data_IF_830385219598
#
_entry.id   IF_830385219598
#
_cell.length_a   1.000
_cell.length_b   1.000
_cell.length_c   1.000
_cell.angle_alpha   90.00
_cell.angle_beta   90.00
_cell.angle_gamma   90.00
#
_symmetry.space_group_name_H-M   'P 1'
#
loop_
_entity.id
_entity.type
_entity.pdbx_description
1 polymer ?
#
# COMPACT_ATOMS: atom_id res chain seq x y z
N UNK A 1 -15.20 -14.53 26.70
CA UNK A 1 -16.18 -13.63 27.46
C UNK A 1 -17.42 -12.95 26.49
N UNK A 2 -17.87 -13.22 25.85
CA UNK A 2 -19.13 -12.22 24.62
C UNK A 2 -19.36 -11.15 25.49
N UNK A 3 -18.89 -10.25 25.01
CA UNK A 3 -19.52 -8.83 25.13
C UNK A 3 -20.83 -8.60 24.67
N UNK A 4 -21.98 -8.66 25.57
CA UNK A 4 -23.35 -8.63 25.47
C UNK A 4 -23.89 -7.41 24.43
N UNK A 5 -22.66 -6.36 24.41
CA UNK A 5 -23.43 -4.76 23.46
C UNK A 5 -22.19 -4.93 22.33
N UNK A 6 -21.37 -5.76 21.93
CA UNK A 6 -20.79 -6.03 20.55
C UNK A 6 -22.06 -6.65 19.57
N UNK A 7 -22.65 -5.59 18.97
CA UNK A 7 -23.39 -5.46 18.10
C UNK A 7 -23.20 -5.41 16.32
N UNK A 8 -22.09 -4.62 16.00
CA UNK A 8 -21.57 -4.26 15.05
C UNK A 8 -19.88 -5.15 14.73
N UNK A 9 -19.85 -5.82 13.66
CA UNK A 9 -18.36 -6.32 13.16
C UNK A 9 -17.86 -5.80 12.03
N UNK A 10 -16.27 -5.17 12.14
CA UNK A 10 -15.74 -4.78 11.12
C UNK A 10 -14.42 -5.89 10.95
N UNK A 11 -14.73 -6.72 9.66
CA UNK A 11 -14.14 -7.30 8.97
C UNK A 11 -13.07 -7.51 8.15
N UNK A 12 -11.32 -7.34 8.77
CA UNK A 12 -10.59 -6.74 8.31
C UNK A 12 -9.12 -8.20 8.72
N UNK A 13 -9.04 -9.53 8.44
CA UNK A 13 -8.37 -10.58 8.57
C UNK A 13 -7.42 -10.58 7.19
N UNK A 14 -7.35 -9.90 6.57
CA UNK A 14 -6.88 -9.64 5.25
C UNK A 14 -6.70 -10.49 4.24
N UNK A 15 -5.29 -11.37 3.37
CA UNK A 15 -5.28 -12.42 2.35
C UNK A 15 -4.34 -13.20 2.86
N UNK A 16 -4.47 -13.94 3.92
CA UNK A 16 -3.20 -14.93 4.40
C UNK A 16 -2.73 -15.99 3.67
N UNK A 17 -3.95 -16.49 2.98
CA UNK A 17 -4.00 -17.63 2.15
C UNK A 17 -2.65 -17.68 1.16
N UNK A 18 -1.68 -18.21 0.68
CA UNK A 18 -1.63 -18.88 -0.31
C UNK A 18 -2.07 -18.83 -1.36
N UNK A 19 -1.76 -18.88 -2.72
CA UNK A 19 -2.41 -19.66 -3.81
C UNK A 19 -1.48 -21.05 -4.29
N UNK A 20 -2.05 -21.81 -4.44
CA UNK A 20 -1.19 -23.22 -5.18
C UNK A 20 -1.26 -23.37 -6.93
N UNK A 21 -0.83 -23.74 -7.28
CA UNK A 21 -0.58 -23.82 -8.93
C UNK A 21 -1.51 -24.68 -9.42
N UNK A 22 -1.71 -25.61 -8.78
CA UNK A 22 -2.28 -26.57 -9.40
C UNK A 22 -1.91 -27.70 -10.29
N UNK A 23 -0.34 -27.68 -10.17
CA UNK A 23 -0.12 -28.32 -10.77
C UNK A 23 0.41 -30.11 -9.77
N UNK A 24 0.46 -31.18 -10.93
CA UNK A 24 0.96 -32.16 -10.31
C UNK A 24 2.54 -31.94 -9.07
N UNK A 25 2.40 -32.25 -8.58
CA UNK A 25 3.81 -33.05 -7.44
C UNK A 25 3.85 -31.81 -6.40
N UNK A 26 2.70 -30.72 -6.71
CA UNK A 26 2.57 -29.55 -5.59
C UNK A 26 2.55 -29.84 -4.26
N UNK A 27 2.21 -30.98 -3.45
CA UNK A 27 1.68 -31.65 -2.41
C UNK A 27 2.95 -32.09 -1.79
N UNK A 28 4.65 -32.32 -2.74
CA UNK A 28 5.71 -32.67 -2.53
C UNK A 28 6.02 -32.40 -0.82
N UNK A 29 6.95 -32.44 -0.63
CA UNK A 29 7.97 -32.02 0.82
C UNK A 29 9.07 -31.18 -0.08
N UNK A 30 8.71 -29.69 0.31
CA UNK A 30 10.10 -28.69 0.07
C UNK A 30 8.99 -27.72 -1.32
N UNK A 31 7.79 -28.42 -1.34
CA UNK A 31 6.76 -27.03 -1.81
C UNK A 31 6.13 -26.52 -0.98
N UNK A 32 5.84 -25.29 -1.05
CA UNK A 32 4.63 -24.70 -0.49
C UNK A 32 4.89 -22.74 -0.47
N UNK A 33 3.45 -22.11 -0.11
CA UNK A 33 3.19 -21.16 -0.18
C UNK A 33 4.50 -20.40 -0.15
N UNK A 34 4.64 -18.99 -0.83
CA UNK A 34 5.34 -17.88 -0.08
C UNK A 34 4.84 -17.32 0.99
N UNK A 35 3.66 -16.99 1.15
CA UNK A 35 3.06 -16.51 2.10
C UNK A 35 3.35 -17.52 3.73
N UNK A 36 3.28 -18.77 3.29
CA UNK A 36 2.98 -19.71 4.38
C UNK A 36 4.85 -19.82 5.04
N UNK A 37 6.09 -19.74 3.70
CA UNK A 37 7.05 -20.11 3.93
C UNK A 37 7.86 -18.61 4.90
N UNK A 38 7.00 -17.50 4.39
CA UNK A 38 7.49 -15.88 4.77
C UNK A 38 6.93 -16.54 6.88
N UNK A 39 5.54 -16.64 6.70
CA UNK A 39 4.76 -16.68 8.29
C UNK A 39 6.05 -17.58 8.73
N UNK A 40 6.48 -19.18 8.46
CA UNK A 40 7.10 -19.36 9.33
C UNK A 40 8.35 -18.99 9.87
N UNK A 41 9.10 -18.16 8.56
CA UNK A 41 10.52 -17.69 9.51
C UNK A 41 10.31 -16.74 10.24
N UNK A 42 8.69 -15.92 10.04
CA UNK A 42 8.72 -14.89 10.77
C UNK A 42 8.06 -15.45 12.10
N UNK A 43 8.01 -16.30 12.54
CA UNK A 43 7.43 -17.30 13.62
C UNK A 43 8.76 -17.69 14.75
N UNK A 44 9.47 -18.39 13.56
CA UNK A 44 10.73 -19.30 14.35
C UNK A 44 11.92 -19.15 13.00
N UNK A 45 12.51 -17.99 13.07
CA UNK A 45 13.95 -17.67 12.36
C UNK A 45 14.50 -18.72 12.44
N UNK A 46 14.79 -19.13 13.65
CA UNK A 46 16.16 -20.07 14.43
C UNK A 46 16.23 -21.35 13.45
N UNK A 47 14.53 -21.81 13.67
CA UNK A 47 14.82 -23.35 13.40
C UNK A 47 14.02 -23.18 11.62
N UNK A 48 13.73 -22.29 10.87
CA UNK A 48 12.94 -22.15 9.63
C UNK A 48 14.64 -22.29 8.56
N UNK A 49 15.10 -23.40 8.93
CA UNK A 49 15.89 -23.28 7.08
C UNK A 49 15.79 -24.09 6.34
N UNK A 50 16.25 -23.69 5.30
CA UNK A 50 16.25 -24.48 3.93
C UNK A 50 17.70 -24.98 3.59
N UNK A 51 17.71 -25.68 2.95
CA UNK A 51 19.32 -26.27 1.85
C UNK A 51 19.46 -26.22 0.67
N UNK A 52 19.69 -26.40 0.05
CA UNK A 52 20.25 -26.63 -1.25
C UNK A 52 19.60 -25.55 -2.18
N UNK A 53 19.19 -25.88 -3.21
CA UNK A 53 18.57 -24.77 -4.24
C UNK A 53 17.10 -24.73 -4.10
N UNK A 54 16.69 -23.55 -4.23
CA UNK A 54 15.33 -23.00 -3.90
C UNK A 54 14.79 -22.21 -5.18
N UNK A 55 13.46 -22.53 -5.65
CA UNK A 55 13.04 -22.28 -6.53
C UNK A 55 11.66 -21.46 -6.62
N UNK A 56 12.06 -20.06 -6.70
CA UNK A 56 10.48 -19.56 -6.51
C UNK A 56 9.77 -19.13 -7.77
N UNK A 57 8.77 -19.11 -7.41
CA UNK A 57 7.47 -18.48 -8.61
C UNK A 57 6.79 -17.60 -8.55
N UNK A 58 6.83 -16.42 -9.47
CA UNK A 58 6.22 -15.63 -9.26
C UNK A 58 7.21 -14.24 -9.46
N UNK A 59 6.28 -12.68 -9.55
CA UNK A 59 7.19 -11.42 -10.55
C UNK A 59 6.31 -10.44 -9.61
N UNK A 60 5.48 -10.65 -8.34
CA UNK A 60 5.39 -9.55 -7.73
C UNK A 60 5.75 -9.47 -6.55
N UNK A 61 6.01 -8.36 -5.91
CA UNK A 61 6.85 -7.97 -4.84
C UNK A 61 7.13 -9.13 -3.41
N UNK A 62 5.71 -9.84 -3.14
CA UNK A 62 6.26 -10.84 -1.86
C UNK A 62 7.04 -11.99 -2.63
N UNK A 63 7.13 -12.02 -4.27
CA UNK A 63 8.11 -13.37 -4.50
C UNK A 63 9.29 -12.49 -4.15
N UNK A 64 10.19 -11.18 -4.07
CA UNK A 64 11.04 -10.29 -3.98
C UNK A 64 11.08 -10.91 -2.30
N UNK A 65 10.12 -10.47 -1.73
CA UNK A 65 10.51 -11.15 -0.10
C UNK A 65 10.99 -12.08 -0.19
N UNK A 66 10.04 -13.04 -0.84
CA UNK A 66 10.25 -14.70 -0.15
C UNK A 66 11.40 -15.14 -1.14
N UNK A 67 12.16 -14.77 -2.40
CA UNK A 67 12.96 -15.03 -2.05
C UNK A 67 14.78 -14.44 -1.80
N UNK A 68 14.01 -13.78 -1.50
CA UNK A 68 14.99 -12.97 -0.21
C UNK A 68 15.40 -12.88 0.98
N UNK A 69 14.32 -13.37 1.52
CA UNK A 69 14.06 -14.50 2.51
C UNK A 69 14.39 -16.29 2.22
N UNK A 70 14.71 -16.47 1.19
CA UNK A 70 15.46 -17.99 1.37
C UNK A 70 16.75 -17.74 1.08
N UNK A 71 16.97 -17.29 0.86
CA UNK A 71 19.15 -16.83 1.03
C UNK A 71 19.04 -16.94 2.84
N UNK A 72 18.36 -15.78 3.00
CA UNK A 72 18.53 -15.63 4.49
C UNK A 72 18.44 -16.77 5.40
N UNK A 73 17.40 -17.91 5.19
CA UNK A 73 17.04 -19.15 5.62
C UNK A 73 17.89 -20.16 5.43
N UNK A 74 19.20 -20.05 4.73
CA UNK A 74 20.55 -20.70 4.72
C UNK A 74 20.51 -21.34 3.04
N UNK A 75 19.11 -21.10 1.95
CA UNK A 75 19.50 -21.62 0.74
C UNK A 75 20.84 -21.27 -0.07
N UNK A 76 21.59 -22.28 -1.32
CA UNK A 76 22.58 -22.28 -1.57
C UNK A 76 22.41 -21.58 -2.47
N UNK A 77 21.36 -21.22 -3.32
CA UNK A 77 20.92 -20.78 -4.92
C UNK A 77 19.96 -20.42 -4.52
N UNK A 78 19.45 -19.35 -4.84
CA UNK A 78 17.85 -18.81 -5.30
C UNK A 78 17.54 -17.79 -6.77
N UNK A 79 16.56 -19.33 -7.61
CA UNK A 79 16.22 -18.38 -8.61
C UNK A 79 15.07 -18.12 -8.92
N UNK A 80 14.48 -17.36 -9.56
CA UNK A 80 13.31 -16.51 -9.21
C UNK A 80 12.96 -17.07 -10.72
N UNK A 81 11.56 -17.27 -10.99
CA UNK A 81 10.89 -17.55 -12.58
C UNK A 81 9.47 -17.14 -12.34
N UNK A 82 8.99 -16.24 -13.36
CA UNK A 82 7.98 -15.48 -13.25
C UNK A 82 7.37 -15.78 -15.01
N UNK A 83 6.07 -15.39 -14.58
CA UNK A 83 5.29 -14.61 -16.22
C UNK A 83 6.12 -13.72 -17.28
N UNK A 84 5.80 -12.81 -16.58
CA UNK A 84 5.96 -11.44 -17.15
C UNK A 84 6.79 -11.40 -17.42
N UNK A 85 7.03 -10.23 -18.75
CA UNK A 85 8.60 -10.05 -18.98
C UNK A 85 8.98 -8.88 -18.20
N UNK A 86 10.42 -8.45 -18.30
CA UNK A 86 10.90 -7.81 -17.17
C UNK A 86 10.20 -6.05 -16.89
N UNK A 87 9.69 -5.79 -17.98
CA UNK A 87 9.12 -4.30 -17.75
C UNK A 87 7.83 -4.55 -17.82
N UNK A 88 7.15 -5.42 -17.39
CA UNK A 88 5.41 -5.76 -17.03
C UNK A 88 5.43 -6.82 -15.88
N UNK A 89 6.66 -6.87 -14.78
CA UNK A 89 6.43 -7.64 -13.44
C UNK A 89 5.82 -6.60 -12.80
N UNK A 90 4.81 -6.66 -11.62
CA UNK A 90 4.14 -6.16 -11.36
C UNK A 90 4.77 -6.02 -9.65
N UNK A 91 6.39 -6.47 -9.49
CA UNK A 91 7.55 -6.31 -8.57
C UNK A 91 7.60 -4.61 -8.70
N UNK A 92 8.27 -3.70 -7.62
CA UNK A 92 8.53 -2.63 -7.55
C UNK A 92 10.19 -2.53 -8.15
N UNK A 93 10.34 -1.72 -8.54
CA UNK A 93 11.64 -1.38 -9.61
C UNK A 93 12.74 -1.47 -8.36
N UNK A 94 12.56 -0.72 -7.22
CA UNK A 94 14.11 -1.09 -6.08
C UNK A 94 14.06 -2.15 -5.96
N UNK A 95 12.72 -3.06 -5.06
CA UNK A 95 12.55 -4.33 -5.27
C UNK A 95 12.98 -5.76 -6.01
N UNK A 96 13.32 -5.22 -7.08
CA UNK A 96 13.99 -6.20 -8.31
C UNK A 96 15.49 -5.93 -8.00
N UNK A 97 15.50 -4.25 -8.24
CA UNK A 97 17.12 -4.49 -8.21
C UNK A 97 17.94 -4.78 -6.89
N UNK A 98 17.58 -4.83 -5.41
CA UNK A 98 17.69 -5.25 -4.54
C UNK A 98 17.81 -6.50 -4.59
N UNK A 99 16.90 -7.59 -5.57
CA UNK A 99 16.91 -9.16 -5.46
C UNK A 99 18.09 -9.47 -6.11
N UNK A 100 18.38 -8.26 -7.27
CA UNK A 100 19.40 -8.69 -8.19
C UNK A 100 21.18 -8.44 -7.52
N UNK A 101 20.94 -7.25 -6.63
CA UNK A 101 21.94 -7.01 -5.98
C UNK A 101 22.43 -8.22 -4.73
N UNK A 102 21.73 -8.93 -4.47
CA UNK A 102 21.97 -9.85 -3.91
C UNK A 102 21.98 -11.60 -4.40
N UNK A 103 22.35 -11.61 -5.33
CA UNK A 103 22.59 -12.47 -6.82
C UNK A 103 21.48 -13.53 -7.07
N UNK A 104 20.06 -12.63 -6.72
CA UNK A 104 19.35 -13.67 -7.04
C UNK A 104 18.72 -13.61 -8.22
N UNK A 105 19.15 -14.89 -9.42
CA UNK A 105 18.67 -14.98 -10.85
C UNK A 105 17.01 -14.64 -10.67
N UNK A 106 16.99 -13.76 -11.80
CA UNK A 106 15.29 -13.43 -12.22
C UNK A 106 14.96 -14.10 -13.74
N UNK A 107 13.81 -14.74 -13.99
CA UNK A 107 14.16 -15.49 -15.36
C UNK A 107 12.59 -15.17 -15.61
N UNK A 108 12.62 -14.33 -16.78
CA UNK A 108 11.07 -13.79 -17.27
C UNK A 108 10.53 -14.86 -18.30
N UNK A 109 8.87 -15.07 -18.42
CA UNK A 109 8.42 -15.81 -19.58
C UNK A 109 8.50 -17.22 -19.01
N UNK A 110 8.12 -17.81 -18.01
CA UNK A 110 8.06 -18.98 -17.45
C UNK A 110 7.02 -19.52 -16.78
N UNK A 111 6.20 -20.21 -16.74
CA UNK A 111 5.18 -20.99 -15.80
C UNK A 111 5.42 -22.19 -15.48
N UNK A 112 4.55 -22.27 -13.84
CA UNK A 112 4.96 -23.89 -13.67
C UNK A 112 3.87 -24.68 -14.42
N UNK A 113 4.68 -26.10 -14.71
CA UNK A 113 3.88 -27.11 -15.47
C UNK A 113 3.92 -28.30 -15.14
N UNK A 114 4.95 -28.81 -13.65
CA UNK A 114 4.97 -29.79 -12.83
C UNK A 114 5.97 -30.08 -11.83
N UNK A 115 6.24 -30.22 -10.69
CA UNK A 115 6.78 -30.67 -9.81
C UNK A 115 7.68 -32.25 -9.87
N UNK A 116 8.70 -32.06 -10.67
CA UNK A 116 9.35 -33.71 -10.26
C UNK A 116 9.63 -34.02 -8.76
N UNK A 117 9.17 -35.36 -8.17
CA UNK A 117 9.33 -35.98 -7.37
C UNK A 117 10.08 -37.07 -7.33
N UNK A 118 10.66 -37.18 -5.99
CA UNK A 118 11.45 -38.33 -5.70
C UNK A 118 11.34 -38.54 -4.51
N UNK A 119 10.46 -40.01 -3.91
CA UNK A 119 10.90 -40.21 -2.30
C UNK A 119 10.03 -39.18 -1.54
N UNK A 120 9.24 -38.79 -2.65
CA UNK A 120 7.96 -37.43 -1.82
C UNK A 120 8.74 -36.32 -1.70
N UNK A 121 9.69 -36.14 -2.27
CA UNK A 121 10.64 -34.36 -2.06
C UNK A 121 10.38 -34.27 -3.57
N UNK A 122 10.71 -32.81 -3.40
CA UNK A 122 11.20 -31.83 -5.21
C UNK A 122 12.25 -32.19 -5.15
N UNK A 123 12.29 -32.67 -6.55
CA UNK A 123 13.99 -32.78 -7.33
C UNK A 123 13.65 -32.37 -7.74
N UNK A 124 12.88 -31.71 -8.60
CA UNK A 124 13.49 -30.30 -10.04
C UNK A 124 11.42 -29.70 -10.13
N UNK A 125 11.82 -28.93 -10.36
CA UNK A 125 10.27 -27.78 -11.52
C UNK A 125 10.56 -28.30 -12.89
N UNK A 126 9.44 -28.49 -13.34
CA UNK A 126 9.44 -28.34 -15.08
C UNK A 126 8.61 -26.91 -15.76
N UNK A 127 8.57 -26.03 -16.30
CA UNK A 127 8.66 -24.98 -16.31
C UNK A 127 8.08 -24.81 -18.08
N UNK A 128 7.44 -24.21 -18.10
CA UNK A 128 6.63 -23.75 -19.79
C UNK A 128 6.78 -22.44 -20.15
N UNK A 129 6.64 -21.93 -21.69
CA UNK A 129 7.32 -20.59 -21.71
C UNK A 129 5.78 -20.25 -21.57
N UNK A 130 5.86 -18.72 -20.82
CA UNK A 130 4.90 -18.34 -21.35
C UNK A 130 4.98 -16.86 -22.61
N UNK A 131 4.12 -17.58 -23.86
CA UNK A 131 4.11 -16.15 -24.66
C UNK A 131 3.63 -14.91 -24.45
N UNK A 132 2.31 -14.84 -23.49
CA UNK A 132 1.95 -13.59 -23.12
C UNK A 132 1.00 -13.88 -21.65
N UNK A 133 1.21 -12.67 -21.31
CA UNK A 133 0.17 -12.82 -19.52
C UNK A 133 -0.76 -12.15 -19.80
N UNK A 134 -1.45 -11.13 -20.77
CA UNK A 134 -2.68 -10.29 -20.41
C UNK A 134 -2.89 -10.66 -22.05
N UNK A 135 -4.43 -10.54 -22.39
CA UNK A 135 -5.49 -10.80 -23.55
C UNK A 135 -5.16 -9.43 -23.96
N UNK A 136 -5.87 -9.11 -25.11
CA UNK A 136 -5.77 -7.70 -25.51
C UNK A 136 -6.82 -6.75 -24.98
N UNK A 137 -7.48 -7.24 -23.99
CA UNK A 137 -8.24 -6.51 -23.32
C UNK A 137 -7.50 -6.13 -21.60
N UNK A 138 -6.81 -6.34 -21.43
CA UNK A 138 -5.32 -6.29 -20.47
C UNK A 138 -5.40 -6.71 -19.41
N UNK A 139 -6.64 -7.93 -19.55
CA UNK A 139 -6.80 -8.82 -18.51
C UNK A 139 -5.47 -10.44 -18.08
N UNK A 140 -5.63 -10.59 -17.44
CA UNK A 140 -4.48 -11.61 -17.29
C UNK A 140 -5.34 -12.78 -17.49
N UNK A 141 -5.06 -13.19 -18.02
CA UNK A 141 -4.90 -14.53 -19.74
C UNK A 141 -3.67 -15.12 -20.20
N UNK A 142 -2.78 -16.38 -19.05
CA UNK A 142 -1.38 -16.27 -19.60
C UNK A 142 -1.83 -17.28 -20.60
N UNK A 143 -0.46 -17.54 -22.10
CA UNK A 143 -0.66 -18.25 -22.76
C UNK A 143 0.46 -18.77 -22.74
N UNK A 144 0.37 -20.09 -23.08
CA UNK A 144 1.55 -20.73 -22.73
C UNK A 144 2.02 -21.38 -24.10
N UNK A 145 3.42 -22.05 -24.37
CA UNK A 145 4.14 -22.86 -25.49
C UNK A 145 4.05 -24.34 -24.70
N UNK A 146 3.43 -25.23 -24.51
CA UNK A 146 3.86 -26.39 -24.13
C UNK A 146 4.86 -27.48 -24.14
N UNK A 147 5.32 -26.79 -25.43
CA UNK A 147 6.78 -27.68 -26.11
C UNK A 147 7.55 -27.29 -25.86
N UNK A 148 7.75 -25.74 -25.27
CA UNK A 148 9.24 -25.43 -24.65
C UNK A 148 9.11 -25.21 -23.59
N UNK A 149 9.84 -25.72 -23.11
CA UNK A 149 10.02 -26.52 -21.19
C UNK A 149 11.32 -26.48 -21.38
N UNK A 150 11.40 -25.90 -19.59
CA UNK A 150 13.02 -26.30 -19.43
C UNK A 150 12.68 -26.76 -17.69
N UNK A 151 13.78 -28.01 -17.44
CA UNK A 151 13.71 -28.44 -15.87
C UNK A 151 14.77 -28.16 -15.16
N UNK A 152 14.46 -27.39 -13.99
CA UNK A 152 15.40 -26.81 -12.85
C UNK A 152 15.47 -27.73 -12.17
N UNK A 153 16.81 -28.36 -11.79
CA UNK A 153 16.55 -29.08 -10.59
C UNK A 153 16.75 -28.25 -9.27
N UNK A 154 15.99 -28.52 -8.17
CA UNK A 154 16.15 -27.96 -6.82
C UNK A 154 15.43 -28.85 -5.86
N UNK A 155 15.56 -28.44 -4.56
CA UNK A 155 15.39 -29.01 -3.34
C UNK A 155 13.85 -28.74 -2.59
N UNK A 156 13.91 -26.79 -2.73
CA UNK A 156 12.92 -26.47 -3.08
C UNK A 156 11.77 -25.49 -3.74
N UNK A 157 10.75 -25.43 -3.61
CA UNK A 157 9.99 -24.70 -4.69
C UNK A 157 8.82 -24.01 -3.95
N UNK A 158 8.96 -22.56 -3.84
CA UNK A 158 8.38 -21.38 -3.15
C UNK A 158 7.02 -20.81 -4.13
N UNK A 159 5.85 -20.98 -4.30
CA UNK A 159 4.87 -20.36 -4.92
C UNK A 159 4.55 -18.81 -4.40
N UNK A 160 4.74 -18.13 -5.23
CA UNK A 160 4.54 -16.80 -5.04
C UNK A 160 3.41 -16.13 -5.65
N UNK A 161 2.62 -16.65 -6.29
CA UNK A 161 1.61 -16.55 -7.67
C UNK A 161 0.24 -15.81 -6.70
N UNK A 162 -0.08 -15.27 -6.01
CA UNK A 162 -0.93 -14.58 -5.12
C UNK A 162 -1.21 -15.13 -4.28
N UNK A 163 -2.04 -14.23 -3.71
CA UNK A 163 -2.97 -14.48 -2.41
C UNK A 163 -4.32 -14.62 -2.39
N UNK A 164 -4.97 -15.50 -1.21
CA UNK A 164 -6.31 -15.47 -0.84
C UNK A 164 -7.09 -14.88 0.28
N UNK A 165 -8.43 -15.19 0.27
CA UNK A 165 -8.69 -15.01 1.54
C UNK A 165 -9.12 -15.97 2.21
N UNK A 166 -8.89 -16.02 3.55
CA UNK A 166 -9.66 -17.28 4.11
C UNK A 166 -10.60 -17.31 5.38
N UNK A 167 -11.55 -17.50 4.48
CA UNK A 167 -12.76 -16.77 5.46
C UNK A 167 -13.06 -18.40 6.49
N UNK A 168 -12.67 -19.43 6.39
CA UNK A 168 -13.26 -20.75 7.39
C UNK A 168 -14.35 -20.38 7.38
N UNK A 169 -15.16 -20.50 8.44
CA UNK A 169 -16.67 -20.00 8.85
C UNK A 169 -16.66 -19.19 8.98
N UNK A 170 -16.45 -18.24 9.37
CA UNK A 170 -16.59 -16.45 9.67
C UNK A 170 -17.70 -16.08 9.24
N UNK A 171 -18.38 -16.54 7.67
CA UNK A 171 -19.20 -16.01 7.39
C UNK A 171 -20.76 -17.10 7.28
N UNK A 172 -20.28 -18.27 7.94
CA UNK A 172 -21.57 -19.05 8.12
C UNK A 172 -22.82 -18.14 8.45
N UNK A 173 -23.85 -18.93 8.55
CA UNK A 173 -24.85 -17.90 8.74
C UNK A 173 -25.17 -16.63 8.45
N UNK A 174 -24.47 -15.90 7.90
CA UNK A 174 -24.82 -14.15 7.33
C UNK A 174 -25.50 -14.24 6.09
N UNK A 175 -25.50 -12.81 5.95
CA UNK A 175 -26.04 -12.50 4.08
C UNK A 175 -24.62 -12.27 3.82
N UNK A 176 -23.60 -12.17 4.07
CA UNK A 176 -22.33 -11.54 3.23
C UNK A 176 -22.19 -12.32 2.45
N UNK A 177 -22.75 -11.80 0.82
CA UNK A 177 -21.90 -12.24 -0.27
C UNK A 177 -20.42 -12.13 -0.90
N UNK A 178 -19.53 -12.89 -1.64
CA UNK A 178 -18.85 -12.82 -1.85
C UNK A 178 -18.66 -12.72 -3.54
N UNK A 179 -17.76 -12.16 -3.92
CA UNK A 179 -16.99 -11.94 -5.24
C UNK A 179 -16.69 -13.25 -6.01
N UNK A 180 -16.60 -13.27 -7.13
CA UNK A 180 -15.52 -14.53 -7.68
C UNK A 180 -14.18 -14.74 -7.19
N UNK A 181 -13.70 -13.47 -7.07
CA UNK A 181 -12.33 -13.77 -6.15
C UNK A 181 -12.09 -13.55 -5.07
N UNK A 182 -13.23 -13.90 -4.51
CA UNK A 182 -13.43 -14.59 -2.84
C UNK A 182 -13.18 -13.07 -1.97
N UNK A 183 -13.17 -12.10 -2.32
CA UNK A 183 -13.34 -10.63 -1.78
C UNK A 183 -15.12 -10.95 -1.31
N UNK A 184 -14.76 -9.72 -0.28
CA UNK A 184 -16.61 -9.61 0.00
C UNK A 184 -17.25 -8.50 -0.47
N UNK A 185 -18.68 -8.57 -0.77
CA UNK A 185 -19.51 -7.57 -1.53
C UNK A 185 -19.50 -6.77 -0.47
N UNK A 186 -19.65 -5.48 -1.00
CA UNK A 186 -19.90 -3.98 0.20
C UNK A 186 -20.34 -3.14 -0.89
N UNK A 187 -21.27 -2.22 -0.08
CA UNK A 187 -20.90 -0.56 -0.54
C UNK A 187 -19.56 0.24 -0.90
N UNK A 188 -19.33 0.68 -1.77
CA UNK A 188 -17.78 1.08 -2.07
C UNK A 188 -17.88 2.45 -0.91
N UNK A 189 -19.04 3.45 -0.59
CA UNK A 189 -18.95 4.50 0.34
C UNK A 189 -19.27 4.08 1.96
N UNK A 190 -19.60 3.04 2.25
CA UNK A 190 -20.01 2.93 3.53
C UNK A 190 -19.01 1.82 3.67
N UNK A 191 -18.41 0.62 3.05
CA UNK A 191 -17.81 -0.58 3.96
C UNK A 191 -19.26 -1.68 3.87
N UNK A 192 -20.16 -0.81 4.07
CA UNK A 192 -21.10 -2.29 4.77
C UNK A 192 -21.27 -3.15 3.76
N UNK A 193 -21.82 -4.52 4.14
CA UNK A 193 -22.52 -5.59 3.45
C UNK A 193 -23.59 -5.98 3.26
N UNK A 194 -23.90 -7.24 2.69
CA UNK A 194 -25.57 -7.44 3.01
C UNK A 194 -26.51 -7.51 4.04
N UNK A 195 -25.37 -8.01 4.86
CA UNK A 195 -25.65 -8.07 6.54
C UNK A 195 -25.59 -6.79 7.22
N UNK A 196 -26.56 -5.93 7.97
CA UNK A 196 -26.40 -4.53 8.00
C UNK A 196 -25.42 -3.62 9.38
N UNK A 197 -24.73 -4.87 10.05
CA UNK A 197 -23.93 -4.78 11.24
C UNK A 197 -22.63 -4.94 11.00
N UNK A 198 -22.41 -5.68 9.83
CA UNK A 198 -21.28 -6.37 8.96
C UNK A 198 -20.51 -5.33 8.37
N UNK A 199 -19.58 -4.80 8.52
CA UNK A 199 -18.26 -4.06 8.09
C UNK A 199 -17.36 -4.77 7.73
N UNK A 200 -16.74 -4.31 6.21
CA UNK A 200 -15.71 -4.87 5.40
C UNK A 200 -14.49 -4.10 5.00
N UNK A 201 -13.15 -4.37 5.08
CA UNK A 201 -12.08 -3.89 4.77
C UNK A 201 -10.41 -4.34 4.37
N UNK A 202 -9.86 -3.15 4.08
CA UNK A 202 -8.50 -3.90 3.47
C UNK A 202 -8.80 -5.32 2.64
N UNK A 203 -7.78 -5.74 2.35
CA UNK A 203 -7.34 -6.70 1.50
C UNK A 203 -9.25 -8.05 0.99
N UNK A 204 -9.31 -8.05 2.42
CA UNK A 204 -11.15 -8.86 2.00
C UNK A 204 -12.08 -8.21 1.15
N UNK A 205 -11.93 -6.66 1.56
CA UNK A 205 -12.72 -6.21 0.41
C UNK A 205 -12.18 -6.09 -0.95
N UNK A 206 -10.90 -5.55 -0.97
CA UNK A 206 -10.15 -5.07 -2.36
C UNK A 206 -9.38 -6.02 -2.95
N UNK A 207 -9.30 -7.00 -2.43
CA UNK A 207 -8.31 -8.14 -2.77
C UNK A 207 -6.80 -7.47 -1.84
N UNK A 208 -5.72 -8.03 -2.11
CA UNK A 208 -4.50 -7.78 -1.61
C UNK A 208 -4.29 -6.53 -2.41
N UNK A 209 -3.65 -5.34 -1.47
CA UNK A 209 -3.23 -4.65 -1.64
C UNK A 209 -2.10 -3.57 -0.51
N UNK A 210 -1.57 -2.23 -1.06
CA UNK A 210 -0.40 -1.92 0.02
C UNK A 210 -1.77 -1.54 1.49
N UNK A 211 -0.71 -1.38 2.60
CA UNK A 211 -1.28 -1.46 3.69
C UNK A 211 -1.64 0.35 4.09
N UNK A 212 -1.36 1.06 2.98
CA UNK A 212 -2.07 2.83 3.30
C UNK A 212 -3.32 2.38 3.02
N UNK A 213 -4.09 1.36 1.58
CA UNK A 213 -5.76 0.74 1.60
C UNK A 213 -6.58 0.72 2.67
N UNK A 214 -5.63 -0.20 3.41
CA UNK A 214 -6.25 -1.17 4.54
C UNK A 214 -6.72 0.15 5.10
N UNK A 215 -5.32 1.34 5.79
CA UNK A 215 -5.59 2.24 6.42
C UNK A 215 -6.95 2.95 6.01
N UNK A 216 -7.14 3.76 4.82
CA UNK A 216 -8.12 4.33 4.39
C UNK A 216 -9.32 3.84 4.86
N UNK A 217 -9.32 2.30 4.20
CA UNK A 217 -10.80 1.79 4.64
C UNK A 217 -11.09 1.48 5.62
N UNK A 218 -10.23 1.35 6.46
CA UNK A 218 -10.15 1.07 8.19
C UNK A 218 -10.95 2.64 8.21
N UNK A 219 -10.32 3.97 8.64
CA UNK A 219 -11.15 5.20 8.84
C UNK A 219 -12.32 5.50 8.09
N UNK A 220 -12.53 5.08 6.80
CA UNK A 220 -13.94 5.29 6.83
C UNK A 220 -14.85 4.34 7.09
N UNK A 221 -14.50 2.40 7.45
CA UNK A 221 -15.18 1.79 8.07
C UNK A 221 -15.65 2.62 9.19
N UNK A 222 -15.02 3.24 10.17
CA UNK A 222 -15.16 3.43 11.39
C UNK A 222 -16.06 4.92 11.17
N UNK A 223 -15.86 5.33 10.43
CA UNK A 223 -17.31 6.59 9.97
C UNK A 223 -18.38 5.67 9.82
N UNK A 224 -18.74 4.45 9.40
CA UNK A 224 -19.91 4.23 8.92
C UNK A 224 -20.10 3.14 10.01
N UNK A 225 -19.48 2.77 11.06
CA UNK A 225 -19.77 1.85 12.24
C UNK A 225 -20.66 3.53 13.08
N UNK A 226 -19.26 4.24 13.30
CA UNK A 226 -20.17 5.33 13.69
C UNK A 226 -21.52 5.78 14.18
N UNK A 227 -21.70 6.22 12.31
CA UNK A 227 -23.37 6.68 11.81
C UNK A 227 -24.23 5.37 12.50
N UNK A 228 -23.69 3.88 11.49
CA UNK A 228 -24.84 3.02 11.97
C UNK A 228 -25.43 2.98 13.91
N UNK A 229 -24.44 3.43 14.55
CA UNK A 229 -24.77 2.72 15.92
C UNK A 229 -25.53 4.38 16.31
N UNK A 230 -25.35 5.42 15.59
CA UNK A 230 -26.44 6.95 16.34
C UNK A 230 -27.62 6.56 15.22
N UNK A 231 -28.87 6.70 15.77
CA UNK A 231 -29.61 6.22 15.11
C UNK A 231 -30.30 7.50 14.15
N UNK A 232 -30.78 7.85 13.65
CA UNK A 232 -30.94 8.89 12.88
C UNK A 232 -29.66 9.47 11.89
N UNK A 233 -28.59 9.03 11.82
CA UNK A 233 -27.46 9.70 11.02
C UNK A 233 -27.66 8.55 9.85
N UNK A 234 -27.34 9.69 8.34
CA UNK A 234 -27.26 8.94 7.35
C UNK A 234 -25.64 8.37 7.07
N UNK A 235 -25.73 7.54 6.53
CA UNK A 235 -23.98 6.41 6.38
C UNK A 235 -23.79 7.18 5.07
N UNK A 236 -23.93 8.02 4.25
CA UNK A 236 -23.68 8.41 3.25
C UNK A 236 -24.16 9.91 2.82
N UNK A 237 -24.80 10.88 3.60
CA UNK A 237 -24.65 11.60 3.57
C UNK A 237 -23.33 12.58 4.22
N UNK A 238 -22.58 13.64 3.18
CA UNK A 238 -21.53 14.24 3.81
C UNK A 238 -20.14 13.21 3.88
N UNK A 239 -20.17 12.74 3.03
CA UNK A 239 -18.66 11.91 3.22
C UNK A 239 -18.07 12.62 2.02
N UNK A 240 -16.69 12.48 2.10
CA UNK A 240 -16.05 13.32 1.19
C UNK A 240 -15.44 12.27 0.15
N UNK A 241 -16.32 11.99 -0.91
CA UNK A 241 -15.83 11.43 -1.87
C UNK A 241 -14.31 12.17 -2.87
N UNK A 242 -13.43 11.73 -1.83
CA UNK A 242 -12.26 12.61 -3.05
C UNK A 242 -12.11 11.92 -4.29
N UNK A 243 -11.82 12.63 -5.58
CA UNK A 243 -11.79 11.89 -6.37
C UNK A 243 -10.14 12.58 -6.78
N UNK A 244 -9.29 11.42 -7.28
CA UNK A 244 -7.89 11.34 -7.34
C UNK A 244 -8.07 11.65 -8.78
N UNK A 245 -6.96 12.36 -9.53
CA UNK A 245 -6.91 12.80 -10.73
C UNK A 245 -5.49 12.39 -11.14
N UNK A 246 -5.34 11.01 -11.92
CA UNK A 246 -4.00 10.47 -12.18
C UNK A 246 -3.23 11.76 -12.23
N UNK A 247 -2.17 12.28 -12.08
CA UNK A 247 -1.18 13.38 -13.12
C UNK A 247 -0.72 12.37 -14.32
N UNK A 248 -0.23 12.95 -15.18
CA UNK A 248 0.06 12.85 -16.62
C UNK A 248 1.61 12.74 -16.70
N UNK A 249 2.32 12.05 -16.20
CA UNK A 249 3.47 11.53 -15.36
C UNK A 249 4.62 12.04 -16.75
N UNK A 250 4.20 12.22 -17.97
CA UNK A 250 4.88 12.02 -19.07
C UNK A 250 5.05 13.27 -19.68
N UNK A 251 4.01 14.30 -19.26
CA UNK A 251 3.98 15.54 -19.66
C UNK A 251 3.91 16.51 -18.88
N UNK A 252 4.87 16.45 -17.78
CA UNK A 252 4.87 17.74 -16.56
C UNK A 252 5.74 18.32 -17.60
N UNK A 253 5.70 19.66 -17.36
CA UNK A 253 6.09 21.29 -16.81
C UNK A 253 7.37 20.88 -16.19
N UNK A 254 8.23 20.26 -16.77
CA UNK A 254 9.51 20.92 -15.55
C UNK A 254 10.85 21.88 -16.13
N UNK A 255 10.47 22.80 -16.91
CA UNK A 255 11.24 23.54 -16.79
C UNK A 255 11.91 24.42 -16.28
N UNK A 256 11.14 24.87 -14.95
CA UNK A 256 11.68 25.71 -14.26
C UNK A 256 12.24 24.54 -12.62
N UNK A 257 11.93 23.58 -13.05
CA UNK A 257 12.69 22.58 -11.66
C UNK A 257 13.96 22.10 -11.89
N UNK A 258 14.94 21.90 -10.56
CA UNK A 258 16.21 21.08 -10.77
C UNK A 258 15.95 19.42 -11.74
N UNK A 259 16.65 19.23 -12.61
CA UNK A 259 16.69 18.00 -13.39
C UNK A 259 17.87 17.65 -12.69
N UNK A 260 18.57 17.51 -11.65
CA UNK A 260 19.31 16.62 -11.39
C UNK A 260 18.54 14.99 -10.95
N UNK A 261 19.90 14.36 -11.18
CA UNK A 261 19.66 12.84 -11.08
C UNK A 261 19.45 12.44 -9.06
N UNK A 262 17.94 11.14 -9.91
CA UNK A 262 18.10 10.61 -8.21
C UNK A 262 18.92 10.00 -7.53
N UNK A 263 18.89 10.79 -6.32
CA UNK A 263 20.12 10.05 -5.40
C UNK A 263 19.70 9.04 -4.89
N UNK A 264 20.55 8.29 -4.57
CA UNK A 264 20.22 7.06 -3.86
C UNK A 264 21.35 6.72 -2.52
N UNK A 265 20.37 6.69 -1.08
CA UNK A 265 21.48 6.26 -0.28
C UNK A 265 22.50 5.10 -0.23
N UNK A 266 23.33 5.28 0.54
CA UNK A 266 24.49 3.98 0.68
C UNK A 266 23.72 2.88 1.37
N UNK A 267 24.73 1.80 1.19
CA UNK A 267 24.45 0.36 1.41
C UNK A 267 25.75 0.20 2.56
N UNK A 268 25.50 -0.15 3.72
CA UNK A 268 26.15 -0.66 4.62
C UNK A 268 26.71 -1.94 4.55
N UNK A 269 28.50 -1.45 5.16
CA UNK A 269 29.24 -3.34 4.57
C UNK A 269 28.35 -4.72 5.20
N UNK A 270 28.11 -5.69 4.74
CA UNK A 270 28.02 -6.35 4.96
C UNK A 270 27.19 -7.81 4.22
N UNK A 271 26.78 -9.17 4.66
CA UNK A 271 26.30 -9.77 3.61
C UNK A 271 25.02 -9.39 3.93
N UNK A 272 24.81 -9.35 2.08
CA UNK A 272 22.81 -9.13 2.65
C UNK A 272 21.94 -10.47 2.90
N UNK A 273 22.97 -11.23 2.28
CA UNK A 273 22.46 -12.72 2.62
C UNK A 273 21.96 -13.52 4.20
N UNK A 274 23.23 -12.83 4.67
CA UNK A 274 23.19 -13.15 6.28
C UNK A 274 22.73 -12.67 7.35
N UNK A 275 21.83 -11.40 7.04
CA UNK A 275 20.96 -10.65 7.81
C UNK A 275 19.78 -10.07 7.54
N UNK A 276 18.63 -10.08 8.23
CA UNK A 276 17.47 -9.47 8.48
C UNK A 276 17.42 -8.26 8.33
N UNK A 277 18.42 -7.49 8.68
CA UNK A 277 18.43 -6.48 9.00
C UNK A 277 18.81 -4.94 8.02
N UNK A 278 17.80 -4.27 7.61
CA UNK A 278 17.98 -3.19 6.86
C UNK A 278 19.30 -2.80 6.85
N UNK A 279 19.79 -2.66 5.67
CA UNK A 279 21.13 -2.36 5.41
C UNK A 279 21.37 -1.14 4.52
N UNK A 280 20.07 -0.66 4.36
CA UNK A 280 19.83 0.64 3.63
C UNK A 280 20.56 1.88 4.60
N UNK A 281 21.35 2.64 4.02
CA UNK A 281 21.78 3.63 4.87
C UNK A 281 21.20 4.75 4.42
N UNK A 282 21.02 6.29 5.37
CA UNK A 282 20.56 7.17 5.18
C UNK A 282 20.89 8.24 4.00
N UNK A 283 20.21 9.19 3.11
CA UNK A 283 21.17 10.32 2.76
C UNK A 283 22.19 10.90 3.15
N UNK A 284 23.43 11.06 2.97
CA UNK A 284 24.08 12.03 3.25
C UNK A 284 23.17 13.82 2.73
N UNK A 285 24.28 14.84 3.62
CA UNK A 285 23.30 15.82 3.71
C UNK A 285 23.52 16.58 2.19
N UNK A 286 24.57 16.26 1.06
CA UNK A 286 24.62 16.55 0.04
C UNK A 286 23.19 16.04 -0.49
N UNK A 287 22.93 14.51 -0.63
CA UNK A 287 22.27 13.94 -1.51
C UNK A 287 21.05 14.35 -1.01
N UNK A 288 20.59 14.59 0.24
CA UNK A 288 19.12 15.33 0.65
C UNK A 288 19.29 16.60 -0.06
N UNK A 289 19.93 17.45 0.06
CA UNK A 289 20.16 18.50 -0.43
C UNK A 289 19.08 18.75 -2.38
N UNK A 290 20.31 17.62 -2.74
CA UNK A 290 20.18 17.69 -4.17
C UNK A 290 18.43 17.22 -4.42
N UNK A 291 18.09 15.84 -3.78
CA UNK A 291 16.90 15.59 -3.62
C UNK A 291 15.61 16.09 -3.19
N UNK A 292 15.97 17.67 -2.27
CA UNK A 292 15.33 18.38 -1.77
C UNK A 292 15.01 19.18 -3.06
N UNK A 293 15.57 19.60 -3.52
CA UNK A 293 15.71 20.45 -5.26
C UNK A 293 15.15 20.42 -6.03
N UNK A 294 15.16 19.12 -6.65
CA UNK A 294 14.43 18.45 -7.17
C UNK A 294 13.24 18.03 -7.23
N UNK A 295 12.57 18.26 -5.97
CA UNK A 295 10.94 17.90 -5.01
C UNK A 295 9.85 19.05 -5.87
N UNK A 296 8.73 18.69 -6.31
CA UNK A 296 7.80 18.96 -7.18
C UNK A 296 7.04 19.33 -6.31
N UNK A 297 6.88 19.27 -4.77
CA UNK A 297 6.01 20.12 -4.02
C UNK A 297 4.51 19.19 -4.20
N UNK A 298 4.42 18.03 -4.88
CA UNK A 298 2.83 17.35 -5.16
C UNK A 298 2.22 17.05 -4.28
N UNK A 299 2.78 16.47 -3.26
CA UNK A 299 2.16 16.10 -1.86
C UNK A 299 2.10 17.18 -0.87
N UNK A 300 3.00 17.99 -0.98
CA UNK A 300 3.00 19.53 0.03
C UNK A 300 1.50 19.58 0.60
N UNK A 301 1.47 19.45 2.13
CA UNK A 301 0.12 20.25 3.06
C UNK A 301 0.38 21.55 3.10
N UNK A 302 -0.69 22.51 2.53
CA UNK A 302 -0.84 23.50 2.39
C UNK A 302 -1.78 24.07 3.36
N UNK A 303 -1.71 25.02 4.07
CA UNK A 303 -2.89 25.27 4.77
C UNK A 303 -3.66 26.96 3.88
N UNK A 304 -5.17 26.93 3.85
CA UNK A 304 -6.08 27.59 3.52
C UNK A 304 -6.18 28.56 4.96
N UNK A 305 -5.42 30.16 4.13
CA UNK A 305 -5.36 30.98 5.34
C UNK A 305 -7.29 31.52 4.87
N UNK A 306 -7.93 31.10 4.45
CA UNK A 306 -9.32 31.81 4.04
C UNK A 306 -10.10 30.55 5.06
N UNK A 307 -9.79 29.78 5.14
CA UNK A 307 -10.96 28.49 5.99
C UNK A 307 -9.63 28.30 7.46
N UNK A 308 -8.63 28.53 7.48
CA UNK A 308 -7.80 28.42 9.07
C UNK A 308 -8.36 29.14 9.67
N UNK A 309 -8.67 29.02 11.10
CA UNK A 309 -9.36 29.84 12.28
C UNK A 309 -7.82 30.33 12.83
N UNK A 310 -7.23 29.65 12.66
CA UNK A 310 -5.54 30.17 13.65
C UNK A 310 -6.21 29.30 14.86
N UNK A 311 -6.79 28.52 15.35
CA UNK A 311 -7.02 27.36 16.81
C UNK A 311 -5.95 26.75 17.42
N UNK A 312 -4.88 26.71 16.66
CA UNK A 312 -3.53 26.13 17.27
C UNK A 312 -3.68 24.51 17.59
N UNK A 313 -4.66 23.92 16.55
CA UNK A 313 -4.76 22.53 17.01
C UNK A 313 -3.91 21.78 16.32
N UNK A 314 -3.54 22.38 15.33
CA UNK A 314 -2.34 21.37 14.58
C UNK A 314 -1.09 21.21 14.62
N UNK A 315 -0.89 22.41 15.36
CA UNK A 315 0.53 23.09 16.41
C UNK A 315 0.93 22.12 17.43
N UNK A 316 -0.47 21.55 17.87
CA UNK A 316 0.08 20.56 19.45
C UNK A 316 -0.50 18.99 18.61
N UNK A 317 -0.38 19.20 17.60
CA UNK A 317 -0.63 17.72 16.90
C UNK A 317 0.11 17.59 16.17
N UNK A 318 1.31 18.10 16.02
CA UNK A 318 2.53 17.92 14.86
C UNK A 318 3.82 17.58 16.18
N UNK A 319 4.15 16.46 15.91
CA UNK A 319 4.96 15.36 16.91
C UNK A 319 6.75 16.56 16.53
N UNK A 320 6.63 16.99 15.27
CA UNK A 320 8.01 17.19 14.64
C UNK A 320 8.60 18.80 15.01
N UNK A 321 7.35 19.62 15.40
CA UNK A 321 7.17 20.92 15.20
C UNK A 321 7.31 21.47 14.24
N UNK A 322 6.93 21.19 13.35
CA UNK A 322 6.61 21.86 11.98
C UNK A 322 5.62 22.77 11.20
N UNK A 323 4.40 22.67 12.62
CA UNK A 323 3.60 23.79 12.46
C UNK A 323 3.60 25.31 13.50
N UNK A 324 3.98 26.10 12.71
CA UNK A 324 3.73 26.97 14.23
C UNK A 324 2.56 28.12 13.04
N UNK A 325 2.31 29.12 14.06
CA UNK A 325 1.10 30.01 14.19
C UNK A 325 1.65 31.53 13.86
N UNK A 326 1.88 31.88 12.92
CA UNK A 326 1.97 33.36 12.75
C UNK A 326 0.92 34.11 12.64
N UNK A 327 1.34 35.49 13.05
CA UNK A 327 0.93 36.71 13.05
C UNK A 327 0.69 37.39 11.82
N UNK A 328 0.01 37.63 11.21
CA UNK A 328 0.79 38.38 9.73
C UNK A 328 0.08 39.49 9.74
N UNK A 329 -0.82 40.11 10.56
CA UNK A 329 -1.43 41.54 10.92
C UNK A 329 -2.24 41.33 12.29
N UNK A 330 -0.76 41.89 12.84
CA UNK A 330 -0.97 42.03 14.28
C UNK A 330 -2.17 42.68 15.18
N UNK A 331 -2.23 44.04 14.13
CA UNK A 331 -3.60 45.12 14.73
C UNK A 331 -5.06 44.56 14.32
N UNK A 332 -5.06 43.71 13.54
CA UNK A 332 -6.44 42.80 13.13
C UNK A 332 -6.68 42.31 14.15
N UNK A 333 -5.67 41.62 15.46
CA UNK A 333 -6.04 40.39 16.44
C UNK A 333 -6.20 41.36 17.57
N UNK A 334 -5.93 43.11 17.75
CA UNK A 334 -6.18 43.60 18.88
C UNK A 334 -8.28 43.09 19.63
N UNK A 335 -7.76 42.00 19.90
CA UNK A 335 -9.30 41.90 21.00
C UNK A 335 -9.52 43.34 21.48
N UNK A 336 -10.44 43.93 21.75
CA UNK A 336 -11.53 45.24 22.36
C UNK A 336 -12.09 44.17 23.49
N UNK A 337 -12.39 44.46 24.32
CA UNK A 337 -13.37 44.77 25.41
C UNK A 337 -14.97 45.03 24.85
N UNK A 338 -16.10 44.22 25.35
CA UNK A 338 -16.90 44.38 24.37
C UNK A 338 -17.60 45.75 24.86
N UNK A 339 -17.40 46.36 26.33
CA UNK A 339 -17.83 47.77 27.02
C UNK A 339 -17.00 48.72 25.95
N UNK A 340 -15.59 48.72 25.42
CA UNK A 340 -14.79 49.30 24.65
C UNK A 340 -14.97 49.67 23.40
N UNK A 341 -15.92 48.56 22.71
CA UNK A 341 -16.50 48.32 21.48
C UNK A 341 -17.25 49.98 20.37
N UNK A 342 -17.71 50.66 21.24
CA UNK A 342 -18.55 51.75 20.71
C UNK A 342 -17.55 52.80 20.68
N UNK A 343 -16.22 52.69 21.54
CA UNK A 343 -15.64 54.22 21.78
C UNK A 343 -14.48 53.98 20.61
N UNK A 344 -14.28 52.73 20.24
CA UNK A 344 -13.41 52.31 18.47
C UNK A 344 -13.84 52.48 17.76
N UNK A 345 -15.19 52.23 17.62
CA UNK A 345 -15.84 52.28 16.23
C UNK A 345 -16.57 53.63 15.64
N UNK A 346 -16.55 54.27 16.80
CA UNK A 346 -17.29 56.03 16.76
C UNK A 346 -16.12 56.66 15.90
N UNK A 347 -14.79 56.77 15.60
CA UNK A 347 -14.24 57.53 14.54
C UNK A 347 -14.34 56.94 13.58
N UNK A 348 -14.38 56.07 13.03
CA UNK A 348 -15.14 55.10 11.95
C UNK A 348 -15.92 55.09 11.41
N UNK A 349 -16.68 55.56 12.55
CA UNK A 349 -18.33 55.37 11.61
C UNK A 349 -18.43 57.22 11.39
N UNK A 350 -18.13 57.90 12.33
CA UNK A 350 -18.28 59.42 11.58
C UNK A 350 -17.57 59.66 11.02
N UNK A 351 -16.11 58.82 10.28
CA UNK A 351 -15.29 59.13 8.99
C UNK A 351 -15.86 58.87 8.00
N UNK A 352 -16.89 57.44 8.50
CA UNK A 352 -17.76 56.67 6.97
C UNK A 352 -19.23 57.80 6.68
N UNK A 353 -19.52 58.17 7.71
CA UNK A 353 -20.78 58.98 6.79
C UNK A 353 -20.04 60.72 6.48
N UNK A 354 -19.16 61.45 7.17
CA UNK A 354 -18.77 62.13 6.35
C UNK A 354 -18.26 61.99 4.89
N UNK A 355 -17.58 60.74 4.44
CA UNK A 355 -17.47 60.01 3.51
C UNK A 355 -18.68 60.26 2.22
N UNK A 356 -19.63 59.38 3.04
CA UNK A 356 -20.88 59.08 2.34
C UNK A 356 -21.64 60.73 1.88
N UNK A 357 -21.23 61.71 2.76
CA UNK A 357 -22.20 62.82 2.61
C UNK A 357 -21.24 63.96 1.38
N UNK A 358 -20.22 63.72 1.47
CA UNK A 358 -19.20 64.22 0.20
C UNK A 358 -19.16 63.28 -0.85
N UNK A 359 -19.65 62.07 -1.41
CA UNK A 359 -19.55 61.66 -2.06
C UNK A 359 -21.38 61.93 -2.70
N UNK A 360 -21.94 62.28 -1.91
CA UNK A 360 -23.34 61.87 -2.85
C UNK A 360 -23.28 63.45 -3.19
N UNK A 361 -22.60 64.28 -3.07
CA UNK A 361 -22.68 65.97 -3.81
C UNK A 361 -21.65 65.69 -5.24
N UNK A 362 -21.73 64.22 -6.08
CA UNK A 362 -20.86 64.54 -6.86
C UNK A 362 -21.55 63.17 -7.70
N UNK A 363 -22.96 63.07 -7.64
CA UNK A 363 -23.44 62.35 -8.78
C UNK A 363 -24.42 63.34 -9.26
#
# INVERSE_FOLDING_TARGET
>A
LGDVYKRQFYIAIGARGGRMAGVPGEDAKGVMSGIEFLNKVNKDEEHMKLSGKTVVIGGGNVAMDVARTALRAGSDDVSMYCLESRDEMPAAKDEIEEALEENISINNGWGPKEIITENGRVKAVVLKKCTSVFNAEKRFAPVYDENDTITIECDNVLLSIGQQIIWGNLLAGTKVELNKNGTAKADPVTYQTAEPDIFVGGDVYTGPRFAIDAIAAGKEGCVSIHRFVHKGHSLTLARDLRHFIELDKNNLDIEEYDNAKRQRPGRKSGDAASTYRDLREIFTEEQLKTEASRCLGCGATVVDPNKCIGCGLCTTKCEFDAIHLSRDLPDASRMTKSEDKLKKILPYMIKREIKIKFNKDKK
#
